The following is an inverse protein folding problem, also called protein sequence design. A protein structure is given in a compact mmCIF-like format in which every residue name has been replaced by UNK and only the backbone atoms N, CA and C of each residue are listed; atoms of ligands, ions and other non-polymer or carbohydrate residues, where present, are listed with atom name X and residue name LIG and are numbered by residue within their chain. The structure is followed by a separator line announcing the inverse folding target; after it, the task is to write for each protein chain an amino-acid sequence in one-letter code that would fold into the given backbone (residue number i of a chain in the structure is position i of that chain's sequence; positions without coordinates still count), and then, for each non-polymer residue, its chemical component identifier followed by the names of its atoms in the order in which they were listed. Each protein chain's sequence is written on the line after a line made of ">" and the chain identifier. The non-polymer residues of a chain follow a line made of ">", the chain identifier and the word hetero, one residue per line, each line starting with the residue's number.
data_IF_004521583576
#
_entry.id   IF_004521583576
#
_cell.length_a   1.000
_cell.length_b   1.000
_cell.length_c   1.000
_cell.angle_alpha   90.00
_cell.angle_beta   90.00
_cell.angle_gamma   90.00
#
_symmetry.space_group_name_H-M   'P 1'
#
loop_
_entity.id
_entity.type
_entity.pdbx_description
1 polymer ?
#
# COMPACT_ATOMS: atom_id res chain seq x y z
N UNK A 1 11.06 -18.68 -20.59
CA UNK A 1 10.82 -19.34 -18.88
C UNK A 1 11.70 -19.50 -18.21
N UNK A 2 12.32 -19.51 -17.52
CA UNK A 2 13.79 -20.07 -16.77
C UNK A 2 13.03 -20.65 -15.12
N UNK A 3 13.80 -21.66 -15.04
CA UNK A 3 13.17 -22.37 -13.89
C UNK A 3 13.38 -21.20 -12.48
N UNK A 4 12.65 -21.14 -11.50
CA UNK A 4 12.67 -20.39 -10.43
C UNK A 4 11.55 -19.44 -10.82
N UNK A 5 10.92 -18.86 -12.20
CA UNK A 5 10.40 -18.15 -12.35
C UNK A 5 9.06 -18.27 -11.30
N UNK A 6 8.34 -17.16 -11.03
CA UNK A 6 7.08 -17.42 -10.64
C UNK A 6 5.76 -17.43 -11.81
N UNK A 7 5.42 -18.56 -11.49
CA UNK A 7 3.73 -19.05 -12.30
C UNK A 7 2.98 -18.86 -11.24
N UNK A 8 1.66 -18.46 -12.19
CA UNK A 8 0.29 -18.51 -11.61
C UNK A 8 -0.66 -19.59 -12.84
N UNK A 9 -0.81 -20.52 -12.13
CA UNK A 9 -1.47 -21.39 -12.84
C UNK A 9 -3.29 -21.61 -12.73
N UNK A 10 -4.27 -20.95 -13.35
CA UNK A 10 -5.79 -20.78 -13.60
C UNK A 10 -6.39 -21.56 -14.38
N UNK A 11 -7.39 -21.85 -13.68
CA UNK A 11 -8.51 -22.84 -14.10
C UNK A 11 -9.70 -22.50 -14.66
N UNK A 12 -10.28 -22.72 -15.76
CA UNK A 12 -11.33 -22.00 -16.03
C UNK A 12 -12.34 -21.58 -15.16
N UNK A 13 -12.41 -22.10 -14.07
CA UNK A 13 -13.11 -22.25 -13.02
C UNK A 13 -13.00 -21.08 -11.88
N UNK A 14 -12.02 -20.42 -12.12
CA UNK A 14 -10.77 -19.35 -11.95
C UNK A 14 -9.91 -19.47 -10.41
N UNK A 15 -9.83 -21.18 -10.11
CA UNK A 15 -9.37 -21.89 -9.34
C UNK A 15 -7.55 -21.36 -9.40
N UNK A 16 -6.94 -20.69 -8.36
CA UNK A 16 -5.37 -19.73 -8.50
C UNK A 16 -4.25 -21.15 -8.41
N UNK A 17 -3.08 -21.46 -8.46
CA UNK A 17 -2.16 -22.02 -8.31
C UNK A 17 -0.56 -21.29 -8.38
N UNK A 18 -0.40 -20.84 -7.43
CA UNK A 18 1.29 -19.97 -7.31
C UNK A 18 2.20 -21.01 -6.93
N UNK A 19 3.01 -21.07 -7.82
CA UNK A 19 3.95 -21.89 -7.70
C UNK A 19 5.71 -21.19 -8.57
N UNK A 20 6.48 -21.69 -8.17
CA UNK A 20 8.24 -21.14 -8.79
C UNK A 20 7.70 -22.72 -10.16
N UNK A 21 8.01 -22.12 -11.23
CA UNK A 21 8.50 -22.95 -12.02
C UNK A 21 9.77 -23.52 -11.91
N UNK A 22 9.27 -25.22 -11.86
CA UNK A 22 10.46 -26.20 -12.47
C UNK A 22 9.76 -27.10 -13.39
N UNK A 23 10.33 -27.38 -14.47
CA UNK A 23 10.51 -28.22 -15.28
C UNK A 23 9.76 -29.26 -14.89
N UNK A 24 10.94 -29.95 -14.02
CA UNK A 24 10.71 -31.66 -13.49
C UNK A 24 9.49 -32.13 -12.32
N UNK A 25 8.75 -30.61 -12.41
CA UNK A 25 7.83 -30.92 -11.11
C UNK A 25 6.28 -30.75 -11.87
N UNK A 26 5.75 -31.78 -11.17
CA UNK A 26 4.44 -32.25 -11.11
C UNK A 26 3.29 -31.39 -10.13
N UNK A 27 2.50 -30.79 -10.41
CA UNK A 27 1.09 -30.39 -9.60
C UNK A 27 0.04 -31.34 -9.83
N UNK A 28 -0.37 -31.57 -8.30
CA UNK A 28 -1.67 -32.52 -7.98
C UNK A 28 -2.58 -31.82 -7.89
N UNK A 29 -3.64 -31.82 -8.94
CA UNK A 29 -4.93 -30.96 -8.06
C UNK A 29 -6.06 -32.09 -8.07
N UNK A 30 -7.26 -31.40 -7.90
CA UNK A 30 -8.66 -32.18 -8.25
C UNK A 30 -8.99 -32.36 -9.77
N UNK A 31 -8.39 -31.64 -11.02
CA UNK A 31 -8.51 -31.91 -11.81
C UNK A 31 -8.09 -32.83 -12.73
N UNK A 32 -6.95 -33.68 -11.78
CA UNK A 32 -5.61 -34.51 -12.32
C UNK A 32 -4.22 -33.87 -12.24
N UNK A 33 -3.27 -34.31 -12.53
CA UNK A 33 -1.53 -34.09 -12.79
C UNK A 33 -1.32 -33.18 -13.54
N UNK A 34 -0.58 -32.28 -13.57
CA UNK A 34 -0.22 -31.44 -14.15
C UNK A 34 1.41 -30.82 -14.18
N UNK A 35 1.63 -31.50 -15.71
CA UNK A 35 3.07 -31.34 -15.84
C UNK A 35 3.75 -29.95 -16.52
N UNK A 36 4.83 -29.57 -15.48
CA UNK A 36 5.10 -28.41 -15.82
C UNK A 36 6.11 -28.25 -16.75
N UNK A 37 6.57 -28.95 -17.27
CA UNK A 37 7.44 -29.73 -18.19
C UNK A 37 6.69 -28.41 -20.10
N UNK A 38 5.47 -28.75 -19.40
CA UNK A 38 4.83 -28.02 -20.98
C UNK A 38 4.40 -26.30 -20.36
N UNK A 39 4.61 -25.49 -18.91
CA UNK A 39 4.90 -24.32 -18.87
C UNK A 39 5.59 -23.66 -20.03
N UNK A 40 7.06 -24.00 -19.83
CA UNK A 40 7.84 -23.53 -20.58
C UNK A 40 7.70 -23.30 -22.01
N UNK A 41 6.80 -24.11 -23.03
CA UNK A 41 6.77 -23.76 -24.01
C UNK A 41 5.44 -23.15 -24.21
N UNK A 42 4.69 -23.32 -23.43
CA UNK A 42 3.14 -22.10 -23.34
C UNK A 42 3.68 -21.31 -23.31
N UNK A 43 4.50 -21.04 -22.28
CA UNK A 43 4.79 -19.57 -21.70
C UNK A 43 4.06 -18.93 -21.06
N UNK A 44 3.98 -17.23 -20.72
CA UNK A 44 2.88 -16.58 -20.25
C UNK A 44 1.76 -16.21 -21.25
N UNK A 45 0.53 -16.24 -20.63
CA UNK A 45 -0.47 -16.14 -21.54
C UNK A 45 -0.91 -17.65 -22.83
N UNK A 46 -0.33 -18.48 -22.27
CA UNK A 46 -0.27 -19.52 -22.67
C UNK A 46 -1.29 -20.51 -22.46
N UNK A 47 -1.69 -22.02 -22.41
CA UNK A 47 -2.74 -23.15 -22.02
C UNK A 47 -2.13 -24.02 -21.85
N UNK A 48 -2.25 -24.57 -20.54
CA UNK A 48 -1.29 -26.22 -20.46
C UNK A 48 -2.37 -27.11 -20.05
N UNK A 49 -2.48 -28.31 -20.07
CA UNK A 49 -3.48 -29.61 -19.75
C UNK A 49 -3.44 -30.23 -18.46
N UNK A 50 -3.88 -30.68 -17.72
CA UNK A 50 -3.56 -31.96 -16.99
C UNK A 50 -3.50 -33.39 -17.99
N UNK A 51 -3.22 -34.30 -17.11
CA UNK A 51 -3.47 -35.41 -17.93
C UNK A 51 -4.84 -35.67 -17.68
N UNK A 52 -5.85 -35.45 -17.43
CA UNK A 52 -7.48 -35.21 -17.41
C UNK A 52 -7.61 -34.44 -18.38
N UNK A 53 -7.07 -34.06 -19.17
CA UNK A 53 -7.93 -32.86 -20.12
C UNK A 53 -8.19 -31.25 -19.96
N UNK A 54 -7.85 -30.83 -18.59
CA UNK A 54 -8.69 -30.11 -17.84
C UNK A 54 -7.93 -29.13 -18.11
N UNK A 55 -8.27 -27.91 -18.58
CA UNK A 55 -7.36 -26.44 -18.98
C UNK A 55 -6.58 -25.34 -18.11
N UNK A 56 -5.68 -24.93 -18.25
CA UNK A 56 -5.02 -24.06 -16.73
C UNK A 56 -4.04 -23.02 -18.10
N UNK A 57 -4.89 -21.56 -17.58
CA UNK A 57 -3.64 -20.04 -18.28
C UNK A 57 -2.73 -20.60 -17.32
N UNK A 58 -1.34 -20.29 -18.01
CA UNK A 58 -0.19 -19.39 -17.38
C UNK A 58 -0.01 -18.29 -17.30
N UNK A 59 0.15 -17.61 -16.32
CA UNK A 59 -0.41 -16.54 -16.25
C UNK A 59 1.05 -15.62 -15.34
N UNK A 60 1.90 -14.55 -15.43
CA UNK A 60 2.66 -14.21 -14.56
C UNK A 60 1.73 -13.60 -13.23
N UNK A 61 2.39 -13.45 -11.92
CA UNK A 61 1.32 -13.19 -10.62
C UNK A 61 1.69 -11.62 -10.53
N UNK A 62 0.65 -11.21 -10.07
CA UNK A 62 0.87 -9.70 -9.61
C UNK A 62 1.11 -9.80 -8.15
N UNK A 63 1.43 -8.93 -7.55
CA UNK A 63 1.66 -8.76 -6.65
C UNK A 63 0.27 -8.58 -5.77
N UNK A 64 -0.58 -8.34 -5.95
CA UNK A 64 -2.12 -8.63 -5.76
C UNK A 64 -1.95 -10.43 -5.19
N UNK A 65 -2.02 -11.52 -6.17
CA UNK A 65 -1.82 -12.54 -6.15
C UNK A 65 -0.99 -13.27 -5.22
N UNK A 66 0.61 -12.30 -5.27
CA UNK A 66 1.35 -12.76 -4.05
C UNK A 66 0.78 -12.68 -3.05
N UNK A 67 0.74 -11.47 -2.48
CA UNK A 67 -0.59 -11.13 -1.08
C UNK A 67 -1.20 -11.93 -0.45
N UNK A 68 -1.91 -12.55 -1.80
CA UNK A 68 -3.49 -13.43 -1.46
C UNK A 68 -3.35 -14.86 -1.26
N UNK A 69 -1.72 -15.41 -2.28
CA UNK A 69 -1.19 -16.68 -2.14
C UNK A 69 -0.53 -16.81 -0.89
N UNK A 70 -0.05 -16.25 0.14
CA UNK A 70 0.90 -16.54 0.95
C UNK A 70 -0.46 -17.08 2.43
N UNK A 71 0.54 -18.35 2.62
CA UNK A 71 -0.48 -19.46 3.67
C UNK A 71 -0.27 -18.37 4.93
N UNK A 72 -1.55 -18.33 5.36
CA UNK A 72 -2.05 -18.03 6.49
C UNK A 72 -2.53 -18.49 7.72
N UNK A 73 -1.64 -17.97 8.61
CA UNK A 73 -2.08 -18.43 10.44
C UNK A 73 -2.49 -17.37 11.07
N UNK A 74 -2.82 -16.35 10.69
CA UNK A 74 -2.63 -14.56 11.42
C UNK A 74 -3.44 -14.18 10.25
N UNK A 75 -4.72 -12.97 10.94
CA UNK A 75 -5.37 -12.05 10.32
C UNK A 75 -4.06 -11.22 8.97
N UNK A 76 -4.79 -10.86 8.09
CA UNK A 76 -3.17 -10.17 6.84
C UNK A 76 -4.18 -9.10 7.11
N UNK A 77 -3.42 -7.97 6.59
CA UNK A 77 -3.07 -6.59 6.08
C UNK A 77 -4.33 -6.89 4.64
N UNK A 78 -5.39 -6.20 4.30
CA UNK A 78 -5.58 -6.47 2.53
C UNK A 78 -4.97 -5.73 1.75
N UNK A 79 -5.38 -6.02 0.63
CA UNK A 79 -4.44 -5.50 -0.24
C UNK A 79 -5.05 -3.54 -0.78
N UNK A 80 -6.04 -3.53 -0.46
CA UNK A 80 -6.42 -2.20 -0.52
C UNK A 80 -6.17 -1.27 0.59
N UNK A 81 -5.45 -1.43 2.09
CA UNK A 81 -4.82 -0.74 2.94
C UNK A 81 -3.54 -0.82 2.38
N UNK A 82 -2.95 -2.12 2.14
CA UNK A 82 -1.48 -2.11 1.59
C UNK A 82 -0.94 -1.05 0.79
N UNK A 83 -1.68 -0.76 -0.43
CA UNK A 83 -1.51 -0.15 -1.73
C UNK A 83 -1.63 1.21 -1.17
N UNK A 84 -2.42 1.40 -0.39
CA UNK A 84 -2.33 3.01 0.66
C UNK A 84 -1.02 3.32 1.36
N UNK A 85 -1.00 2.39 2.17
CA UNK A 85 0.39 2.20 2.61
C UNK A 85 1.70 3.03 2.19
N UNK A 86 1.98 1.80 0.99
CA UNK A 86 3.25 1.74 0.21
C UNK A 86 2.62 3.24 -0.50
N UNK A 87 1.74 3.83 -0.91
CA UNK A 87 1.56 5.02 -1.37
C UNK A 87 2.13 6.44 -0.20
N UNK A 88 1.23 6.29 1.04
CA UNK A 88 1.37 7.24 1.76
C UNK A 88 3.04 7.32 2.67
N UNK A 89 3.24 6.14 2.83
CA UNK A 89 4.91 5.59 3.25
C UNK A 89 6.02 6.25 2.06
N UNK A 90 5.57 6.40 0.70
CA UNK A 90 6.37 7.01 -0.14
C UNK A 90 7.54 5.41 -0.64
N UNK A 91 7.07 4.51 0.04
CA UNK A 91 7.72 2.87 -0.67
C UNK A 91 7.83 2.90 -2.24
N UNK A 92 8.88 2.38 -2.73
CA UNK A 92 9.84 2.43 -3.74
C UNK A 92 10.97 1.73 -3.47
N UNK A 93 11.58 2.23 -5.00
CA UNK A 93 13.15 1.35 -5.48
C UNK A 93 13.86 1.72 -4.38
N UNK A 94 14.31 1.17 -3.68
CA UNK A 94 15.62 1.67 -2.55
C UNK A 94 15.11 2.07 -1.38
N UNK A 95 13.98 2.03 -1.19
CA UNK A 95 13.61 2.59 0.42
C UNK A 95 14.04 1.52 1.49
N UNK A 96 14.42 2.23 2.57
CA UNK A 96 14.83 0.91 3.75
C UNK A 96 13.33 1.20 4.62
N UNK A 97 12.97 0.12 4.63
CA UNK A 97 11.56 0.01 5.87
C UNK A 97 11.40 -0.45 6.70
N UNK A 98 10.82 -0.37 7.62
CA UNK A 98 10.97 -1.08 9.38
C UNK A 98 9.41 -1.52 9.18
N UNK A 99 9.27 -3.20 9.73
CA UNK A 99 8.31 -3.47 9.61
C UNK A 99 8.20 -4.36 11.01
N UNK A 100 6.86 -3.60 11.65
CA UNK A 100 6.95 -4.67 13.49
C UNK A 100 5.62 -5.21 13.24
N UNK A 101 5.16 -6.73 13.31
CA UNK A 101 4.23 -7.47 13.68
C UNK A 101 4.48 -8.36 12.17
N UNK A 102 4.78 -8.89 11.59
CA UNK A 102 5.44 -9.48 10.34
C UNK A 102 4.31 -10.47 9.95
N UNK A 103 3.51 -11.31 11.04
CA UNK A 103 2.42 -12.44 10.77
C UNK A 103 2.62 -13.22 9.98
N UNK A 104 1.92 -13.60 9.11
CA UNK A 104 2.00 -14.17 7.72
C UNK A 104 2.68 -13.40 6.33
N UNK A 105 3.20 -12.28 6.59
CA UNK A 105 4.12 -11.96 5.74
C UNK A 105 3.35 -10.76 4.49
N UNK A 106 2.14 -10.84 4.57
CA UNK A 106 1.38 -10.19 3.54
C UNK A 106 1.75 -8.71 3.18
N UNK A 107 2.11 -8.20 4.21
CA UNK A 107 2.68 -6.47 4.21
C UNK A 107 4.30 -6.72 3.75
N UNK A 108 4.87 -8.00 4.47
CA UNK A 108 6.43 -7.81 3.93
C UNK A 108 6.05 -8.17 3.00
N UNK A 109 5.87 -8.82 2.11
CA UNK A 109 5.48 -9.40 0.47
C UNK A 109 5.82 -7.98 -0.65
N UNK A 110 4.65 -7.29 -0.05
CA UNK A 110 3.91 -5.97 -0.58
C UNK A 110 5.82 -5.56 -1.04
N UNK A 111 6.05 -4.70 0.74
CA UNK A 111 6.90 -3.91 1.02
C UNK A 111 8.52 -4.40 0.38
N UNK A 112 8.79 -5.93 -0.13
CA UNK A 112 9.92 -6.33 -0.47
C UNK A 112 9.75 -6.47 -1.95
N UNK A 113 8.43 -6.32 -2.16
CA UNK A 113 8.02 -6.33 -4.28
C UNK A 113 8.71 -5.08 -4.38
N UNK A 114 7.88 -3.95 -3.94
CA UNK A 114 8.04 -2.38 -3.82
C UNK A 114 9.44 -1.65 -3.79
N UNK A 115 9.99 -2.02 -2.45
CA UNK A 115 11.46 -1.77 -2.32
C UNK A 115 12.40 -2.20 -3.60
N UNK A 116 12.42 -3.19 -4.58
CA UNK A 116 13.15 -3.47 -5.33
C UNK A 116 14.61 -4.19 -4.76
N UNK A 117 15.60 -4.71 -5.87
CA UNK A 117 17.28 -5.16 -4.90
C UNK A 117 17.50 -4.03 -4.74
N UNK A 118 17.58 -2.73 -4.37
CA UNK A 118 18.16 -1.84 -3.82
C UNK A 118 17.80 -1.06 -2.61
N UNK A 119 16.48 -1.72 -2.16
CA UNK A 119 16.41 -1.21 -1.31
C UNK A 119 16.23 -3.09 0.06
N UNK A 120 15.41 -2.26 0.88
CA UNK A 120 15.31 -3.23 2.16
C UNK A 120 13.96 -3.43 2.70
N UNK A 121 13.63 -4.13 3.29
CA UNK A 121 12.68 -5.00 4.32
C UNK A 121 13.10 -5.37 5.62
N UNK A 122 13.29 -4.45 7.16
CA UNK A 122 13.17 -5.43 7.93
C UNK A 122 12.57 -5.62 8.34
N UNK A 123 12.11 -6.81 8.90
CA UNK A 123 10.77 -6.92 9.41
C UNK A 123 11.23 -7.77 10.88
N UNK A 124 10.00 -7.11 12.01
CA UNK A 124 10.47 -7.78 13.25
C UNK A 124 9.06 -8.67 13.82
N UNK A 125 9.27 -9.88 14.35
CA UNK A 125 7.81 -10.70 14.76
C UNK A 125 8.75 -11.58 16.06
N UNK A 126 8.10 -10.77 17.22
CA UNK A 126 8.69 -11.85 18.37
C UNK A 126 7.97 -13.28 18.41
N UNK A 127 6.67 -13.81 17.65
CA UNK A 127 6.33 -15.35 17.99
C UNK A 127 7.17 -15.97 16.63
N UNK A 128 7.49 -17.06 17.18
CA UNK A 128 9.03 -18.01 16.22
C UNK A 128 7.77 -18.42 15.21
N UNK A 129 7.03 -18.98 15.47
CA UNK A 129 5.68 -19.83 14.97
C UNK A 129 5.35 -18.62 13.31
N UNK A 130 5.24 -17.38 13.83
CA UNK A 130 4.96 -16.50 12.67
C UNK A 130 6.31 -16.10 12.02
N UNK A 131 7.03 -16.11 12.64
CA UNK A 131 8.58 -15.40 12.16
C UNK A 131 8.45 -16.50 11.14
N UNK A 132 9.15 -17.77 11.28
CA UNK A 132 9.37 -19.05 10.83
C UNK A 132 8.39 -19.27 9.46
N UNK A 133 6.71 -18.98 9.64
CA UNK A 133 5.77 -18.56 8.57
C UNK A 133 6.18 -17.86 7.41
N UNK A 134 6.85 -16.22 7.59
CA UNK A 134 6.62 -15.35 6.95
C UNK A 134 7.82 -15.83 6.32
N UNK A 135 8.98 -16.55 6.71
CA UNK A 135 9.88 -16.52 6.36
C UNK A 135 9.49 -17.26 4.86
N UNK A 136 8.99 -18.85 4.90
CA UNK A 136 8.93 -19.56 4.27
C UNK A 136 7.83 -18.74 3.15
N UNK A 137 6.84 -17.74 3.35
CA UNK A 137 6.18 -17.66 2.75
C UNK A 137 7.18 -16.46 1.01
N UNK A 138 7.96 -15.75 2.26
CA UNK A 138 8.62 -15.09 1.25
C UNK A 138 9.48 -15.55 0.23
N UNK A 139 10.24 -17.11 1.41
CA UNK A 139 11.04 -17.48 -0.06
C UNK A 139 9.81 -18.16 -1.18
N UNK A 140 8.69 -18.74 -0.79
CA UNK A 140 7.90 -19.16 -1.86
C UNK A 140 7.67 -18.18 -2.93
N UNK A 141 7.73 -16.89 -2.44
CA UNK A 141 7.63 -15.67 -3.58
C UNK A 141 8.94 -14.84 -3.77
N UNK A 142 9.99 -15.96 -3.76
CA UNK A 142 11.36 -15.28 -3.98
C UNK A 142 11.68 -14.02 -3.66
N UNK A 143 11.18 -13.60 -2.61
CA UNK A 143 11.69 -12.38 -1.85
C UNK A 143 12.54 -12.29 -0.89
N UNK A 144 12.83 -13.43 -0.22
CA UNK A 144 13.16 -12.96 1.12
C UNK A 144 14.84 -12.66 0.86
N UNK A 145 15.19 -12.51 -0.25
CA UNK A 145 16.79 -11.83 -0.61
C UNK A 145 16.84 -10.31 -0.46
N UNK A 146 15.43 -9.50 -0.11
CA UNK A 146 15.59 -8.11 -0.15
C UNK A 146 14.69 -7.86 1.20
N UNK A 147 14.71 -8.91 2.23
CA UNK A 147 14.22 -8.75 4.06
C UNK A 147 15.10 -9.46 4.72
N UNK A 148 15.21 -8.41 5.69
CA UNK A 148 15.80 -8.83 6.85
C UNK A 148 15.25 -8.97 7.73
N UNK A 149 15.11 -10.25 8.44
CA UNK A 149 14.36 -10.98 9.20
C UNK A 149 14.55 -10.59 10.87
N UNK A 150 13.91 -10.45 11.82
CA UNK A 150 13.97 -10.53 13.46
C UNK A 150 13.16 -11.51 13.94
N UNK A 151 13.91 -12.53 14.96
CA UNK A 151 12.47 -13.16 15.80
C UNK A 151 12.81 -12.13 17.48
N UNK A 152 12.44 -10.88 17.49
CA UNK A 152 12.84 -10.14 18.31
C UNK A 152 11.47 -9.42 18.78
N UNK A 153 11.14 -8.99 19.73
CA UNK A 153 10.52 -7.87 20.45
C UNK A 153 11.23 -6.45 20.63
N UNK A 154 9.88 -5.65 19.58
CA UNK A 154 10.53 -4.44 18.90
C UNK A 154 10.38 -3.52 20.80
N UNK A 155 9.90 -4.14 22.18
CA UNK A 155 10.27 -3.32 23.16
C UNK A 155 11.55 -3.22 23.62
N UNK A 156 12.14 -3.70 23.22
CA UNK A 156 13.42 -3.79 23.31
C UNK A 156 14.34 -2.71 22.45
N UNK A 157 13.52 -2.25 21.65
CA UNK A 157 14.37 -1.53 20.43
C UNK A 157 14.24 -2.32 19.30
N UNK A 158 15.09 -1.69 18.13
CA UNK A 158 15.84 -2.09 16.86
C UNK A 158 16.73 -2.73 16.78
N UNK A 159 17.51 -2.49 17.54
CA UNK A 159 18.82 -3.15 17.87
C UNK A 159 18.72 -5.12 18.49
N UNK A 160 18.22 -5.94 17.33
CA UNK A 160 18.48 -7.15 17.79
C UNK A 160 19.46 -7.81 17.89
N UNK A 161 19.93 -8.91 18.29
CA UNK A 161 20.82 -9.73 18.46
C UNK A 161 21.58 -10.23 16.97
N UNK A 162 22.57 -10.07 16.78
CA UNK A 162 23.07 -10.22 15.25
C UNK A 162 22.88 -8.83 14.16
N UNK A 163 22.55 -8.19 14.52
CA UNK A 163 22.36 -7.13 13.96
C UNK A 163 24.02 -6.14 14.07
N UNK A 164 24.19 -5.59 12.70
CA UNK A 164 25.81 -5.26 12.54
C UNK A 164 25.37 -3.68 12.53
N UNK A 165 25.91 -2.72 13.46
CA UNK A 165 26.00 -1.61 13.75
C UNK A 165 26.58 -0.96 11.99
N UNK A 166 25.97 0.39 11.30
CA UNK A 166 26.19 0.57 9.89
C UNK A 166 25.90 0.03 8.91
N UNK A 167 25.84 -1.33 8.92
CA UNK A 167 25.37 -2.37 7.74
C UNK A 167 24.32 -2.06 7.14
N UNK A 168 23.94 -2.17 5.97
CA UNK A 168 22.71 -1.56 5.11
C UNK A 168 21.97 -2.98 5.46
N UNK A 169 22.69 -4.21 5.32
CA UNK A 169 22.40 -5.23 5.51
C UNK A 169 21.44 -6.30 6.69
N UNK A 170 21.59 -5.22 7.95
CA UNK A 170 21.44 -5.76 9.00
C UNK A 170 20.97 -4.42 9.94
N UNK A 171 21.50 -3.35 9.71
CA UNK A 171 21.11 -2.60 10.97
C UNK A 171 19.42 -1.70 10.12
N UNK A 172 18.90 -1.42 11.12
CA UNK A 172 17.44 -0.64 10.38
C UNK A 172 17.72 0.84 10.61
N UNK A 173 19.03 1.07 11.38
CA UNK A 173 18.62 2.71 11.85
C UNK A 173 18.82 3.98 10.63
N UNK A 174 17.94 4.79 10.95
CA UNK A 174 17.65 5.43 9.63
C UNK A 174 16.98 5.22 8.41
N UNK A 175 16.01 4.32 9.06
CA UNK A 175 14.66 4.13 7.73
C UNK A 175 14.14 5.19 7.28
N UNK A 176 14.37 4.83 6.22
CA UNK A 176 12.77 5.92 5.14
C UNK A 176 12.25 6.10 5.34
N UNK A 177 10.75 4.75 6.45
CA UNK A 177 9.35 4.39 6.56
C UNK A 177 9.45 3.47 7.67
N UNK A 178 8.55 3.09 8.32
CA UNK A 178 7.99 2.07 9.45
C UNK A 178 6.48 2.25 9.27
N UNK A 179 6.22 1.03 9.24
CA UNK A 179 4.41 0.27 9.86
C UNK A 179 4.68 -0.45 10.88
N UNK A 180 3.65 -0.51 11.80
CA UNK A 180 3.78 -1.45 12.89
C UNK A 180 2.15 -1.72 12.29
N UNK A 181 2.13 -3.29 12.99
CA UNK A 181 0.92 -3.60 13.02
C UNK A 181 1.24 -4.51 13.98
N UNK A 182 0.83 -3.99 15.05
CA UNK A 182 0.59 -4.85 16.87
C UNK A 182 -0.34 -4.20 17.57
N UNK A 183 -0.35 -4.74 18.81
CA UNK A 183 -1.69 -4.58 19.72
C UNK A 183 -1.82 -3.30 20.38
N UNK A 184 -0.54 -2.92 20.73
CA UNK A 184 0.06 -1.41 21.58
C UNK A 184 1.04 -0.57 21.08
N UNK A 185 0.52 0.15 19.93
CA UNK A 185 1.87 0.64 18.83
C UNK A 185 2.18 1.63 20.09
N UNK A 186 1.67 2.80 21.10
CA UNK A 186 1.87 3.55 21.56
C UNK A 186 2.72 2.92 22.45
N UNK A 187 3.25 2.02 22.90
CA UNK A 187 4.25 1.86 23.80
C UNK A 187 5.24 1.68 23.44
N UNK A 188 5.18 1.51 21.97
CA UNK A 188 7.04 1.71 20.83
C UNK A 188 7.04 2.80 20.35
N UNK A 189 6.41 4.34 20.65
CA UNK A 189 6.86 5.49 20.31
C UNK A 189 8.51 5.88 20.12
N UNK A 190 8.79 5.43 21.39
CA UNK A 190 10.26 6.57 21.88
C UNK A 190 11.34 5.29 20.55
N UNK A 191 11.37 4.27 20.59
CA UNK A 191 11.84 2.98 19.79
C UNK A 191 11.46 3.24 18.20
N UNK A 192 10.60 3.96 17.99
CA UNK A 192 9.95 4.23 16.31
C UNK A 192 11.08 5.39 16.20
N UNK A 193 10.54 6.04 16.97
CA UNK A 193 11.47 7.61 16.57
C UNK A 193 12.95 7.53 16.71
N UNK A 194 13.59 6.91 17.16
CA UNK A 194 15.21 6.14 17.30
C UNK A 194 15.42 5.53 15.85
N UNK A 195 14.95 4.72 15.46
CA UNK A 195 14.90 3.64 14.28
C UNK A 195 14.73 4.55 13.35
N UNK A 196 14.19 5.32 12.47
CA UNK A 196 13.35 6.17 11.53
C UNK A 196 14.43 7.21 11.40
N UNK A 197 14.39 7.85 10.23
CA UNK A 197 15.48 9.09 10.34
C UNK A 197 14.32 10.27 10.48
N UNK A 198 14.93 11.77 10.40
CA UNK A 198 14.07 12.83 10.63
C UNK A 198 13.62 12.92 9.83
N UNK A 199 11.90 13.05 9.68
CA UNK A 199 11.05 13.62 8.18
C UNK A 199 10.70 12.05 8.17
N UNK A 200 10.47 11.02 8.91
CA UNK A 200 10.09 10.03 8.38
C UNK A 200 8.82 9.91 8.23
N UNK A 201 8.24 9.29 7.44
CA UNK A 201 6.42 9.07 7.27
C UNK A 201 6.55 7.61 8.16
N UNK A 202 5.66 7.71 9.27
CA UNK A 202 5.55 6.10 10.07
C UNK A 202 3.67 5.79 9.59
N UNK A 203 3.50 4.35 9.86
CA UNK A 203 2.37 4.32 9.97
C UNK A 203 1.44 2.92 10.68
N UNK A 204 0.22 3.27 11.35
CA UNK A 204 0.05 1.93 12.08
C UNK A 204 -1.23 1.66 11.35
N UNK A 205 -1.30 0.26 11.89
CA UNK A 205 -2.74 -0.66 11.48
C UNK A 205 -3.59 -0.83 13.01
N UNK A 206 -4.42 -0.66 13.01
CA UNK A 206 -5.90 -0.67 14.83
C UNK A 206 -6.84 -1.15 14.10
N UNK A 207 -7.58 -2.26 14.65
CA UNK A 207 -8.72 -2.41 14.52
C UNK A 207 -9.93 -2.10 15.35
N UNK A 208 -9.76 -1.37 15.98
CA UNK A 208 -10.44 -0.76 17.22
C UNK A 208 -10.49 0.81 17.41
N UNK A 209 -11.64 1.82 17.62
CA UNK A 209 -11.54 3.03 17.66
C UNK A 209 -10.56 3.29 19.20
N UNK A 210 -10.91 2.65 20.46
CA UNK A 210 -10.35 2.76 21.68
C UNK A 210 -8.68 2.59 21.42
N UNK A 211 -8.10 1.75 20.70
CA UNK A 211 -6.72 1.71 20.11
C UNK A 211 -6.28 3.12 19.56
N UNK A 212 -6.69 3.43 18.82
CA UNK A 212 -6.65 4.60 18.45
C UNK A 212 -6.56 6.12 18.93
N UNK A 213 -7.40 6.20 20.10
CA UNK A 213 -6.95 7.19 21.24
C UNK A 213 -6.21 6.76 21.81
N UNK A 214 -5.53 5.45 22.46
CA UNK A 214 -4.38 5.17 23.10
C UNK A 214 -3.13 5.65 22.13
N UNK A 215 -2.93 5.50 20.76
CA UNK A 215 -2.00 5.49 20.31
C UNK A 215 -1.80 7.32 19.77
N UNK A 216 -2.98 7.97 19.63
CA UNK A 216 -3.33 9.60 19.37
C UNK A 216 -2.73 10.45 20.32
N UNK A 217 -2.94 9.55 22.28
CA UNK A 217 -2.61 10.60 23.16
C UNK A 217 -0.81 9.81 23.10
N UNK A 218 -0.44 8.72 23.21
CA UNK A 218 1.10 8.77 22.50
C UNK A 218 1.63 9.41 21.88
N UNK A 219 0.88 9.87 20.95
CA UNK A 219 1.57 10.87 19.58
C UNK A 219 1.86 12.05 20.09
N UNK A 220 0.65 12.71 20.72
CA UNK A 220 0.87 13.86 21.52
C UNK A 220 2.43 14.40 22.18
N UNK A 221 2.86 12.98 22.82
CA UNK A 221 3.60 13.74 23.66
C UNK A 221 5.11 12.96 23.20
N UNK A 222 4.84 12.33 21.73
CA UNK A 222 6.39 11.81 20.81
C UNK A 222 6.92 13.03 20.02
N UNK A 223 7.78 12.45 19.29
CA UNK A 223 8.78 13.32 18.75
C UNK A 223 7.82 13.26 17.10
N UNK A 224 6.37 12.89 16.99
CA UNK A 224 5.70 12.76 15.62
C UNK A 224 4.47 13.95 15.53
N UNK A 225 4.67 14.37 13.94
CA UNK A 225 3.17 15.34 13.55
C UNK A 225 2.78 15.17 12.43
N UNK A 226 1.74 15.96 11.79
CA UNK A 226 0.71 15.17 10.86
C UNK A 226 0.26 14.20 10.87
N UNK A 227 -0.59 14.16 11.77
CA UNK A 227 -1.31 13.13 12.31
C UNK A 227 -2.45 12.80 11.38
N UNK A 228 -3.08 11.69 10.87
CA UNK A 228 -3.96 11.35 10.24
C UNK A 228 -4.52 10.17 10.69
N UNK A 229 -5.83 9.90 10.72
CA UNK A 229 -6.66 8.80 10.79
C UNK A 229 -7.68 8.27 9.69
N UNK A 230 -7.60 7.38 9.22
CA UNK A 230 -8.37 6.91 8.07
C UNK A 230 -8.83 5.22 8.08
N UNK A 231 -10.35 5.65 7.40
CA UNK A 231 -10.09 3.98 6.90
C UNK A 231 -10.44 3.72 5.76
N UNK A 232 -10.76 2.44 4.32
CA UNK A 232 -10.75 2.15 3.28
C UNK A 232 -11.72 1.35 3.11
N UNK A 233 -12.81 1.88 2.34
CA UNK A 233 -14.31 1.24 2.16
C UNK A 233 -13.95 0.63 0.40
N UNK A 234 -13.79 -0.55 0.21
CA UNK A 234 -14.33 -1.11 -1.09
C UNK A 234 -15.71 -2.06 -0.89
N UNK A 235 -16.05 -1.44 -2.05
CA UNK A 235 -17.22 -1.58 -2.46
C UNK A 235 -17.64 -2.16 -3.70
N UNK A 236 -17.70 -3.59 -3.84
CA UNK A 236 -17.73 -4.56 -4.88
C UNK A 236 -19.17 -3.93 -5.67
N UNK A 237 -18.69 -4.26 -7.35
CA UNK A 237 -20.29 -3.97 -8.32
C UNK A 237 -20.51 -5.44 -9.02
N UNK A 238 -21.50 -6.33 -9.06
CA UNK A 238 -21.90 -7.38 -10.25
C UNK A 238 -21.36 -6.91 -11.32
N UNK A 239 -20.67 -7.18 -11.99
CA UNK A 239 -20.35 -6.23 -13.03
C UNK A 239 -21.04 -6.95 -14.87
N UNK A 240 -22.49 -6.98 -14.30
CA UNK A 240 -23.32 -7.39 -15.75
C UNK A 240 -23.92 -6.11 -16.13
N UNK A 241 -23.87 -5.88 -17.55
CA UNK A 241 -24.44 -4.56 -17.99
C UNK A 241 -25.91 -4.05 -17.69
N UNK A 242 -26.47 -5.10 -18.30
CA UNK A 242 -28.24 -4.35 -17.99
C UNK A 242 -28.29 -4.96 -16.62
N UNK A 243 -27.41 -5.53 -15.47
CA UNK A 243 -28.33 -5.36 -13.94
C UNK A 243 -27.29 -4.73 -13.26
N UNK A 244 -25.71 -3.92 -13.21
CA UNK A 244 -24.80 -3.35 -12.80
C UNK A 244 -25.18 -2.88 -11.56
N UNK A 245 -25.07 -3.43 -10.58
CA UNK A 245 -25.45 -3.11 -9.35
C UNK A 245 -24.23 -3.72 -7.93
N UNK A 246 -24.16 -3.07 -6.68
CA UNK A 246 -23.60 -3.38 -5.88
C UNK A 246 -23.26 -5.67 -5.39
N UNK A 247 -22.71 -5.21 -5.12
CA UNK A 247 -22.80 -6.52 -4.37
C UNK A 247 -23.55 -6.77 -2.88
N UNK A 248 -23.96 -8.19 -2.44
CA UNK A 248 -25.08 -7.50 -1.58
C UNK A 248 -24.59 -7.96 -0.23
N UNK A 249 -23.36 -8.28 -0.12
CA UNK A 249 -22.54 -8.05 1.19
C UNK A 249 -21.21 -7.69 0.73
N UNK A 250 -20.51 -6.80 1.29
CA UNK A 250 -19.18 -6.59 1.38
C UNK A 250 -18.09 -6.34 2.88
N UNK A 251 -17.84 -6.54 3.02
CA UNK A 251 -16.47 -6.18 3.79
C UNK A 251 -16.55 -5.12 4.48
N UNK A 252 -17.37 -4.98 5.71
CA UNK A 252 -17.52 -3.32 6.20
C UNK A 252 -16.77 -2.64 7.16
N UNK A 253 -15.65 -3.61 7.86
CA UNK A 253 -14.11 -3.25 8.25
C UNK A 253 -13.44 -3.97 8.45
N UNK A 254 -11.99 -3.55 8.58
CA UNK A 254 -10.93 -4.55 8.81
C UNK A 254 -9.88 -4.15 9.55
N UNK A 255 -9.54 -2.70 9.53
CA UNK A 255 -8.63 -1.58 10.54
C UNK A 255 -9.04 -0.45 10.21
N UNK A 256 -8.51 0.69 11.16
CA UNK A 256 -8.43 2.08 11.09
C UNK A 256 -6.50 2.01 10.19
N UNK A 257 -6.42 3.17 9.66
CA UNK A 257 -4.93 3.63 9.26
C UNK A 257 -4.98 4.95 9.83
N UNK A 258 -3.34 4.66 10.93
CA UNK A 258 -2.91 6.08 11.99
C UNK A 258 -1.73 6.16 10.63
N UNK A 259 -1.40 7.30 10.67
CA UNK A 259 -0.57 7.97 9.94
C UNK A 259 0.12 8.95 10.72
N UNK A 260 1.53 9.51 10.54
CA UNK A 260 2.16 10.68 11.39
C UNK A 260 3.80 11.20 10.65
N UNK A 261 4.46 11.80 10.75
CA UNK A 261 5.60 12.14 10.72
C UNK A 261 6.78 12.51 11.65
N UNK A 262 7.45 11.98 11.49
CA UNK A 262 8.86 12.78 12.84
C UNK A 262 9.14 14.02 12.43
N UNK A 263 9.08 14.61 13.49
CA UNK A 263 8.90 16.04 13.70
C UNK A 263 9.98 16.68 13.12
N UNK A 264 11.19 15.82 13.18
CA UNK A 264 12.51 16.15 12.41
C UNK A 264 13.57 17.29 13.88
N UNK A 265 14.01 18.00 12.80
CA UNK A 265 14.99 19.28 13.37
C UNK A 265 13.52 20.35 14.01
N UNK A 266 13.63 20.36 15.56
CA UNK A 266 13.00 21.56 15.86
C UNK A 266 13.12 22.70 15.06
N UNK A 267 12.05 23.51 14.95
CA UNK A 267 11.90 24.75 14.03
C UNK A 267 12.65 25.89 14.63
N UNK A 268 13.62 25.34 15.97
CA UNK A 268 14.09 26.46 17.05
C UNK A 268 15.48 26.60 16.51
N UNK A 269 15.77 27.32 15.48
CA UNK A 269 17.19 27.47 15.38
C UNK A 269 17.56 28.63 14.37
N UNK A 270 18.55 29.13 14.43
CA UNK A 270 19.00 30.18 13.09
C UNK A 270 19.67 29.51 11.72
N UNK A 271 19.20 29.57 10.39
CA UNK A 271 18.96 29.27 9.75
C UNK A 271 19.75 30.08 8.78
N UNK A 272 21.83 29.57 8.09
CA UNK A 272 22.20 31.03 7.68
C UNK A 272 21.72 31.28 6.39
N UNK A 273 20.53 32.39 6.20
CA UNK A 273 19.64 32.54 5.39
C UNK A 273 21.29 32.93 3.92
N UNK A 274 21.19 32.31 3.10
CA UNK A 274 22.16 32.53 1.76
C UNK A 274 22.02 33.65 1.30
N UNK A 275 22.93 34.16 1.02
CA UNK A 275 23.33 35.53 0.83
C UNK A 275 22.19 35.87 -0.22
N UNK A 276 21.16 36.65 -0.55
CA UNK A 276 20.79 36.94 -2.10
C UNK A 276 21.94 37.53 -2.44
N UNK A 277 22.05 36.42 -3.82
CA UNK A 277 22.97 37.20 -4.89
C UNK A 277 22.09 38.47 -5.29
N UNK A 278 23.18 39.71 -5.12
CA UNK A 278 22.19 40.96 -6.22
C UNK A 278 22.21 40.76 -7.37
N UNK A 279 21.41 40.66 -7.52
CA UNK A 279 20.67 40.22 -9.47
C UNK A 279 21.79 42.04 -9.72
N UNK A 280 22.59 41.70 -10.76
CA UNK A 280 22.77 42.75 -11.11
C UNK A 280 22.46 43.96 -11.96
N UNK A 281 22.33 45.15 -11.25
CA UNK A 281 21.58 46.32 -12.19
C UNK A 281 21.66 46.25 -13.69
N UNK A 282 20.37 45.61 -13.75
CA UNK A 282 20.65 46.15 -15.81
C UNK A 282 20.66 47.49 -16.46
N UNK A 283 21.66 47.83 -16.48
CA UNK A 283 22.09 49.25 -17.03
C UNK A 283 20.90 50.28 -17.76
N UNK A 284 20.51 51.04 -17.02
CA UNK A 284 19.02 51.99 -17.58
C UNK A 284 19.49 52.59 -18.95
N UNK A 285 19.74 51.84 -19.96
CA UNK A 285 20.01 53.07 -21.40
C UNK A 285 19.62 51.92 -22.32
N UNK A 286 17.99 52.58 -22.09
CA UNK A 286 17.44 52.02 -23.07
C UNK A 286 16.46 53.30 -23.28
N UNK A 287 16.76 53.44 -25.11
CA UNK A 287 15.62 54.47 -26.09
C UNK A 287 15.36 55.70 -25.81
N UNK A 288 15.72 56.85 -26.63
CA UNK A 288 14.29 57.86 -26.06
C UNK A 288 13.87 57.90 -27.49
N UNK A 289 12.43 58.21 -27.15
CA UNK A 289 11.03 58.04 -27.59
C UNK A 289 11.02 58.32 -29.08
N UNK A 290 10.59 57.70 -30.62
CA UNK A 290 9.97 58.51 -31.50
C UNK A 290 8.28 58.80 -31.01
N UNK A 291 8.20 60.11 -32.15
CA UNK A 291 6.90 60.46 -31.75
C UNK A 291 5.65 59.99 -32.13
N UNK A 292 4.54 59.96 -32.33
CA UNK A 292 2.73 59.28 -32.74
C UNK A 292 2.51 59.86 -33.49
N UNK A 293 2.00 58.34 -34.43
CA UNK A 293 1.49 59.02 -35.86
C UNK A 293 0.53 58.23 -36.16
N UNK A 294 -0.76 58.85 -35.89
CA UNK A 294 -2.41 58.46 -36.08
C UNK A 294 -2.70 57.67 -37.13
N UNK A 295 -3.55 56.18 -36.87
CA UNK A 295 -4.86 56.56 -37.80
C UNK A 295 -6.24 55.19 -37.38
N UNK A 296 -6.36 55.49 -37.42
CA UNK A 296 -8.23 55.19 -36.57
C UNK A 296 -8.69 53.73 -38.00
N UNK A 297 -9.14 52.99 -37.51
CA UNK A 297 -10.35 53.08 -37.26
C UNK A 297 -10.97 51.63 -36.60
N UNK A 298 -12.30 51.05 -36.10
CA UNK A 298 -12.63 49.83 -35.84
C UNK A 298 -13.55 48.87 -36.58
N UNK A 299 -13.32 47.59 -36.20
CA UNK A 299 -14.31 46.45 -36.51
C UNK A 299 -14.49 45.44 -35.12
N UNK A 300 -15.68 45.47 -35.27
CA UNK A 300 -16.58 44.02 -34.31
C UNK A 300 -17.67 43.71 -35.16
N UNK A 301 -18.46 42.83 -34.98
CA UNK A 301 -18.66 41.82 -33.46
C UNK A 301 -18.92 40.12 -34.46
N UNK A 302 -19.09 39.36 -33.03
CA UNK A 302 -19.94 38.07 -33.33
C UNK A 302 -18.96 36.84 -33.05
N UNK A 303 -19.25 36.00 -32.27
CA UNK A 303 -20.56 35.20 -32.14
C UNK A 303 -20.39 34.32 -30.49
N UNK A 304 -21.84 34.45 -29.98
CA UNK A 304 -22.36 34.16 -28.88
C UNK A 304 -22.40 31.99 -28.83
N UNK A 305 -22.02 31.50 -27.33
CA UNK A 305 -22.67 30.33 -27.13
C UNK A 305 -22.51 29.34 -27.05
N UNK A 306 -22.87 28.46 -26.10
CA UNK A 306 -24.11 28.48 -25.05
C UNK A 306 -23.81 28.40 -23.90
N UNK A 307 -25.26 28.06 -23.56
CA UNK A 307 -25.18 27.79 -21.40
C UNK A 307 -25.58 26.57 -21.21
N UNK A 308 -25.10 26.28 -19.70
CA UNK A 308 -25.36 25.46 -19.10
C UNK A 308 -26.72 25.38 -18.90
N UNK A 309 -27.60 23.85 -18.42
CA UNK A 309 -29.08 23.39 -18.27
C UNK A 309 -29.20 23.82 -16.53
N UNK A 310 -30.45 24.26 -16.72
CA UNK A 310 -31.16 23.92 -15.53
C UNK A 310 -31.08 22.76 -14.59
N UNK A 311 -31.62 22.99 -13.36
CA UNK A 311 -31.99 21.65 -12.34
C UNK A 311 -33.36 21.72 -12.90
N UNK A 312 -33.69 20.06 -12.28
CA UNK A 312 -35.52 20.11 -12.47
C UNK A 312 -36.10 20.17 -10.85
N UNK A 313 -37.63 20.37 -11.22
CA UNK A 313 -37.77 20.83 -10.32
C UNK A 313 -38.53 20.13 -9.15
N UNK A 314 -38.53 20.67 -7.92
CA UNK A 314 -39.02 19.82 -6.97
C UNK A 314 -40.56 18.81 -6.77
N UNK A 315 -40.81 18.05 -6.85
CA UNK A 315 -41.44 16.95 -6.69
C UNK A 315 -42.55 17.37 -5.03
N UNK A 316 -43.50 17.69 -4.72
CA UNK A 316 -44.58 18.12 -3.46
C UNK A 316 -44.83 16.76 -3.12
N UNK A 317 -44.55 16.25 -1.76
CA UNK A 317 -45.62 15.44 -0.76
C UNK A 317 -46.94 15.56 -0.93
N UNK A 318 -47.83 13.98 -0.67
CA UNK A 318 -48.43 13.93 -0.09
C UNK A 318 -49.27 12.90 0.86
N UNK A 319 -49.07 13.36 2.13
CA UNK A 319 -49.17 12.53 2.89
C UNK A 319 -50.40 11.28 3.28
N UNK A 320 -49.70 10.09 3.98
CA UNK A 320 -50.97 9.24 4.28
C UNK A 320 -49.94 8.03 5.31
N UNK A 321 -50.47 8.52 6.77
CA UNK A 321 -49.98 7.54 7.91
C UNK A 321 -50.99 6.41 7.74
N UNK A 322 -50.17 5.25 8.05
CA UNK A 322 -50.51 4.41 8.66
C UNK A 322 -49.74 4.04 10.14
N UNK A 323 -50.54 3.50 11.29
CA UNK A 323 -49.98 3.46 12.60
C UNK A 323 -49.16 1.60 12.50
N UNK A 324 -48.18 1.60 13.90
CA UNK A 324 -47.57 0.91 14.00
C UNK A 324 -48.74 -0.42 14.62
N UNK A 325 -48.46 -1.86 14.26
CA UNK A 325 -49.34 -2.44 15.30
C UNK A 325 -48.54 -2.95 16.16
N UNK A 326 -49.77 -2.79 17.51
CA UNK A 326 -49.63 -3.43 18.81
C UNK A 326 -49.09 -5.14 18.76
N UNK A 327 -48.32 -4.88 19.68
CA UNK A 327 -47.39 -7.19 19.69
C UNK A 327 -49.33 -7.85 20.42
N UNK A 328 -48.46 -9.19 20.73
CA UNK A 328 -48.59 -10.37 21.45
C UNK A 328 -47.82 -11.34 21.53
N UNK A 329 -47.32 -12.19 21.90
CA UNK A 329 -47.12 -13.53 22.39
C UNK A 329 -46.80 -14.46 21.37
N UNK A 330 -45.45 -15.11 21.33
CA UNK A 330 -45.36 -16.38 22.09
C UNK A 330 -43.78 -16.96 21.67
#
# INVERSE_FOLDING_TARGET
>A
MTPGDLILLVSPKGKQYLRKFDPEAKLHTQDGVIDLSQVAQAGYGGVIASHMGSLYRVLRPSTYQLIKGVKRSTQIMYPKEIGYVLLKLGIGPGTRVVEAGSGSGGLTTALAYQVGDTGRVYTFERRPEFYELSGKNLEAAGLSHRVTRYNHDILQGFAPEGMVPGDPASDPSGADALFLDVRTPWDHLEQVAAVVCPGAPVGFLLPTTNQISDLLRGLETAPFEDVEVLEILVRRYKPVADRLRPEDRMVAHTGFLIFARHAGTPFTGSIPVLDRVRRAQENPDDDGPPAPGANATPHAPGTSGPAAPAPPPSATDPTASDPPPSGADA
#
